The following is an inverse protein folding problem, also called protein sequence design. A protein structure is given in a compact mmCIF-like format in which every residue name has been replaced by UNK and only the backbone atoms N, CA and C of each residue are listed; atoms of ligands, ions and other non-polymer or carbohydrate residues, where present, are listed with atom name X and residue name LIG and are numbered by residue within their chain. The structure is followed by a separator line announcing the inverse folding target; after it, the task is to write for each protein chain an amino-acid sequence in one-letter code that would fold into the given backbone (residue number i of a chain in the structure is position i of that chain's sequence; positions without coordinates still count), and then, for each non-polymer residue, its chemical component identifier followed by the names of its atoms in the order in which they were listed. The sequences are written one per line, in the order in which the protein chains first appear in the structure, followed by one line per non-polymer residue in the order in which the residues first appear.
data_IF_017687721808
#
_entry.id   IF_017687721808
#
_cell.length_a   1.000
_cell.length_b   1.000
_cell.length_c   1.000
_cell.angle_alpha   90.00
_cell.angle_beta   90.00
_cell.angle_gamma   90.00
#
_symmetry.space_group_name_H-M   'P 1'
#
loop_
_entity.id
_entity.type
_entity.pdbx_description
1 polymer ?
#
# COMPACT_ATOMS: atom_id res chain seq x y z
N UNK A 1 -29.92 -16.59 -14.88
CA UNK A 1 -28.94 -16.76 -13.66
C UNK A 1 -27.91 -15.26 -14.14
N UNK A 2 -27.83 -14.03 -13.03
CA UNK A 2 -27.25 -13.03 -13.71
C UNK A 2 -25.81 -13.78 -13.02
N UNK A 3 -24.62 -13.00 -13.92
CA UNK A 3 -23.39 -13.38 -13.40
C UNK A 3 -23.04 -12.37 -12.17
N UNK A 4 -22.62 -13.14 -11.06
CA UNK A 4 -22.28 -12.27 -9.80
C UNK A 4 -21.37 -11.47 -10.37
N UNK A 5 -22.59 -9.88 -9.78
CA UNK A 5 -21.62 -8.70 -9.62
C UNK A 5 -20.19 -8.61 -9.29
N UNK A 6 -18.95 -8.67 -9.61
CA UNK A 6 -17.88 -8.09 -9.20
C UNK A 6 -17.78 -6.81 -8.79
N UNK A 7 -17.84 -6.25 -8.16
CA UNK A 7 -17.51 -4.84 -7.22
C UNK A 7 -16.50 -4.70 -6.32
N UNK A 8 -15.58 -3.78 -6.49
CA UNK A 8 -14.85 -3.03 -5.13
C UNK A 8 -14.76 -2.14 -5.08
N UNK A 9 -14.67 -1.50 -3.73
CA UNK A 9 -14.39 -0.20 -3.23
C UNK A 9 -13.17 0.31 -2.80
N UNK A 10 -12.78 1.20 -2.75
CA UNK A 10 -11.09 1.74 -2.09
C UNK A 10 -11.74 3.37 -1.75
N UNK A 11 -11.35 3.29 -0.52
CA UNK A 11 -11.29 4.37 0.79
C UNK A 11 -9.96 4.24 1.30
N UNK A 12 -9.85 5.84 1.17
CA UNK A 12 -8.86 6.34 2.08
C UNK A 12 -8.86 6.45 3.30
N UNK A 13 -8.52 6.02 4.70
CA UNK A 13 -9.26 6.14 5.82
C UNK A 13 -8.22 7.23 6.51
N UNK A 14 -7.18 7.91 6.02
CA UNK A 14 -6.16 8.56 6.75
C UNK A 14 -6.94 10.30 6.25
N UNK A 15 -6.98 10.98 7.95
CA UNK A 15 -6.93 11.81 8.60
C UNK A 15 -7.46 12.45 9.73
N UNK A 16 -7.72 13.35 9.94
CA UNK A 16 -8.13 14.23 11.56
C UNK A 16 -9.47 13.81 11.38
N UNK A 17 -10.21 13.87 12.43
CA UNK A 17 -11.70 13.95 12.82
C UNK A 17 -12.23 15.07 11.74
N UNK A 18 -11.84 16.14 10.83
CA UNK A 18 -12.39 16.80 10.21
C UNK A 18 -12.40 16.71 8.22
N UNK A 19 -11.46 15.87 8.35
CA UNK A 19 -11.01 14.99 6.77
C UNK A 19 -11.88 14.64 5.85
N UNK A 20 -12.66 14.89 4.48
CA UNK A 20 -13.64 14.59 3.70
C UNK A 20 -12.93 12.59 3.69
N UNK A 21 -13.80 11.97 3.44
CA UNK A 21 -13.72 11.06 3.19
C UNK A 21 -14.31 10.51 1.81
N UNK A 22 -13.60 9.69 0.38
CA UNK A 22 -14.40 9.78 -0.39
C UNK A 22 -14.20 7.74 -0.10
N UNK A 23 -15.40 7.93 -0.92
CA UNK A 23 -15.37 5.79 -1.03
C UNK A 23 -15.83 5.98 -2.91
N UNK A 24 -14.41 5.44 -2.97
CA UNK A 24 -14.38 4.71 -5.38
C UNK A 24 -15.17 3.56 -5.32
N UNK A 25 -16.00 3.25 -5.48
CA UNK A 25 -16.38 2.16 -6.20
C UNK A 25 -16.43 1.63 -7.89
N UNK A 26 -15.34 0.52 -8.05
CA UNK A 26 -15.21 0.27 -9.05
C UNK A 26 -16.54 -1.25 -9.41
N UNK A 27 -17.07 -1.18 -10.27
CA UNK A 27 -18.08 -2.58 -10.33
C UNK A 27 -17.19 -3.17 -12.39
N UNK A 28 -17.45 -4.24 -12.17
CA UNK A 28 -17.00 -4.85 -13.76
C UNK A 28 -18.27 -4.66 -14.63
N UNK A 29 -18.26 -4.88 -15.89
CA UNK A 29 -19.53 -5.26 -16.54
C UNK A 29 -19.03 -6.21 -17.86
N UNK A 30 -19.36 -7.40 -17.39
CA UNK A 30 -18.98 -8.53 -18.48
C UNK A 30 -19.38 -8.50 -19.95
N UNK A 31 -20.60 -7.80 -19.91
CA UNK A 31 -21.12 -7.81 -21.03
C UNK A 31 -19.96 -6.46 -22.12
N UNK A 32 -19.62 -5.63 -21.42
CA UNK A 32 -18.70 -4.49 -22.20
C UNK A 32 -17.05 -5.26 -22.23
N UNK A 33 -16.89 -6.13 -20.86
CA UNK A 33 -15.66 -6.89 -20.56
C UNK A 33 -14.88 -5.46 -20.05
N UNK A 34 -15.66 -4.31 -19.02
CA UNK A 34 -14.71 -3.37 -18.83
C UNK A 34 -15.05 -2.86 -17.58
N UNK A 35 -14.40 -2.06 -16.80
CA UNK A 35 -14.68 -1.93 -15.52
C UNK A 35 -15.21 -0.10 -15.39
N UNK A 36 -16.26 -0.07 -14.42
CA UNK A 36 -16.60 1.07 -14.34
C UNK A 36 -16.52 1.59 -12.84
N UNK A 37 -15.94 3.55 -13.03
CA UNK A 37 -16.38 4.01 -12.10
C UNK A 37 -17.46 4.30 -11.68
N UNK A 38 -18.11 3.24 -11.06
CA UNK A 38 -19.65 3.40 -10.82
C UNK A 38 -20.24 4.50 -9.99
N UNK A 39 -19.41 4.74 -8.79
CA UNK A 39 -19.75 6.13 -7.65
C UNK A 39 -18.56 6.49 -7.33
N UNK A 40 -18.44 7.56 -7.08
CA UNK A 40 -16.98 8.50 -6.15
C UNK A 40 -17.83 9.21 -5.28
N UNK A 41 -18.27 8.54 -3.95
CA UNK A 41 -19.08 9.52 -2.99
C UNK A 41 -18.04 10.28 -1.74
N UNK A 42 -18.65 11.26 -1.58
CA UNK A 42 -17.90 12.40 -0.58
C UNK A 42 -18.66 12.38 0.79
N UNK A 43 -18.09 12.23 2.03
CA UNK A 43 -18.57 12.25 3.33
C UNK A 43 -18.30 13.59 2.85
N UNK A 44 -19.30 14.66 3.75
CA UNK A 44 -19.34 16.02 4.10
C UNK A 44 -19.66 16.25 5.19
N UNK A 45 -19.35 16.84 5.83
CA UNK A 45 -19.35 17.91 7.21
C UNK A 45 -20.67 18.13 7.66
N UNK A 46 -21.41 18.58 6.43
CA UNK A 46 -22.92 18.92 7.09
C UNK A 46 -23.93 17.48 6.98
N UNK A 47 -23.45 15.99 6.62
CA UNK A 47 -24.55 15.45 6.91
C UNK A 47 -24.60 15.23 8.77
N UNK A 48 -26.50 15.35 8.57
CA UNK A 48 -26.91 15.20 9.58
C UNK A 48 -26.52 13.88 10.24
N UNK A 49 -26.08 12.51 9.60
CA UNK A 49 -26.17 11.32 10.30
C UNK A 49 -24.48 11.40 10.67
N UNK A 50 -23.87 10.58 11.42
CA UNK A 50 -22.96 10.19 11.82
C UNK A 50 -22.44 9.68 10.45
N UNK A 51 -20.71 10.15 10.25
CA UNK A 51 -20.21 9.58 9.00
C UNK A 51 -19.63 7.95 9.27
N UNK A 52 -19.65 7.54 10.44
CA UNK A 52 -19.24 5.98 10.19
C UNK A 52 -21.05 5.22 9.63
N UNK A 53 -21.87 5.65 10.31
CA UNK A 53 -23.45 5.22 9.40
C UNK A 53 -23.54 5.58 8.12
N UNK A 54 -22.61 6.47 7.56
CA UNK A 54 -22.53 6.53 5.75
C UNK A 54 -21.77 5.89 5.12
N UNK A 55 -20.82 5.12 5.84
CA UNK A 55 -20.12 4.31 5.38
C UNK A 55 -20.50 3.08 5.68
N UNK A 56 -21.40 2.91 6.72
CA UNK A 56 -21.73 1.56 6.78
C UNK A 56 -23.31 1.41 5.54
N UNK A 57 -23.89 2.16 5.30
CA UNK A 57 -24.86 2.59 4.79
C UNK A 57 -24.19 2.59 2.99
N UNK A 58 -23.83 2.83 2.44
CA UNK A 58 -22.89 2.73 1.18
C UNK A 58 -22.64 1.39 0.83
N UNK A 59 -22.22 0.24 2.07
CA UNK A 59 -21.64 -0.89 1.72
C UNK A 59 -23.19 -1.96 2.07
N UNK A 60 -23.89 -1.20 2.37
CA UNK A 60 -24.64 -2.33 1.79
C UNK A 60 -26.20 -2.27 0.84
N UNK A 61 -25.63 -0.54 0.50
CA UNK A 61 -26.36 -0.21 -0.67
C UNK A 61 -25.79 -1.00 -1.46
N UNK A 62 -24.60 -0.94 -1.62
CA UNK A 62 -23.86 -1.30 -2.87
C UNK A 62 -23.27 -3.36 -2.79
N UNK A 63 -23.92 -3.69 -1.60
CA UNK A 63 -23.89 -5.19 -1.49
C UNK A 63 -22.66 -5.41 -1.33
N UNK A 64 -21.50 -4.70 -1.05
CA UNK A 64 -20.18 -3.98 -1.26
C UNK A 64 -19.67 -5.81 -0.39
N UNK A 65 -18.96 -6.75 -0.92
CA UNK A 65 -18.49 -7.97 -0.20
C UNK A 65 -16.93 -7.37 -0.10
N UNK A 66 -16.23 -6.38 -1.06
CA UNK A 66 -14.90 -6.23 -0.89
C UNK A 66 -14.23 -4.63 -0.49
N UNK A 67 -13.76 -4.05 0.37
CA UNK A 67 -13.40 -2.68 0.90
C UNK A 67 -11.45 -2.46 1.02
N UNK A 68 -10.76 -1.80 0.15
CA UNK A 68 -9.36 -1.80 0.17
C UNK A 68 -9.23 -0.49 1.02
N UNK A 69 -8.72 -0.56 1.91
CA UNK A 69 -8.08 0.78 2.79
C UNK A 69 -6.36 1.03 2.67
N UNK A 70 -5.94 1.82 3.10
CA UNK A 70 -3.95 2.67 3.41
C UNK A 70 -4.18 2.92 4.84
N UNK A 71 -5.27 1.68 5.46
CA UNK A 71 -4.74 1.59 6.77
C UNK A 71 -4.50 0.32 7.34
N UNK A 72 -3.51 0.28 8.56
CA UNK A 72 -3.18 -0.80 8.97
C UNK A 72 -4.52 -1.86 9.78
N UNK A 73 -4.87 -3.01 9.35
CA UNK A 73 -5.47 -3.97 9.72
C UNK A 73 -5.07 -5.05 10.43
N UNK A 74 -3.61 -5.49 10.63
CA UNK A 74 -2.80 -6.56 11.24
C UNK A 74 -2.23 -5.47 12.32
N UNK A 75 -2.57 -6.11 13.47
CA UNK A 75 -1.64 -5.50 14.85
C UNK A 75 -0.05 -6.15 15.02
N UNK A 76 0.59 -5.61 15.63
CA UNK A 76 1.96 -6.08 15.78
C UNK A 76 2.34 -7.02 17.00
N UNK A 77 2.98 -8.26 16.96
CA UNK A 77 2.37 -9.71 17.47
C UNK A 77 2.69 -9.30 18.80
N UNK A 78 3.53 -7.89 19.70
CA UNK A 78 3.08 -8.21 20.88
C UNK A 78 1.53 -7.57 21.34
N UNK A 79 1.01 -7.00 20.22
CA UNK A 79 -0.32 -6.33 21.18
C UNK A 79 -1.40 -7.83 20.53
N UNK A 80 -1.02 -8.34 19.70
CA UNK A 80 -2.20 -9.26 19.21
C UNK A 80 -2.22 -10.66 19.76
N UNK A 81 -0.83 -11.28 20.28
CA UNK A 81 -0.75 -12.71 21.21
C UNK A 81 0.33 -12.38 22.25
N UNK A 82 0.42 -11.63 22.57
CA UNK A 82 1.87 -11.42 24.04
C UNK A 82 1.72 -12.80 24.52
N UNK A 83 2.80 -13.46 24.85
CA UNK A 83 3.00 -14.48 26.01
C UNK A 83 2.87 -13.88 27.28
N UNK A 84 2.13 -14.10 28.33
CA UNK A 84 2.03 -13.83 29.99
C UNK A 84 3.20 -13.21 30.20
N UNK A 85 4.20 -13.83 30.04
CA UNK A 85 5.26 -13.78 30.90
C UNK A 85 6.86 -13.37 29.97
N UNK A 86 6.57 -12.35 29.18
CA UNK A 86 7.19 -12.13 28.11
C UNK A 86 8.60 -11.49 28.33
N UNK A 87 10.01 -12.35 28.08
CA UNK A 87 11.15 -11.63 28.86
C UNK A 87 11.52 -10.72 27.65
N UNK A 88 11.10 -10.06 26.97
CA UNK A 88 10.94 -8.98 26.04
C UNK A 88 11.37 -9.40 24.97
N UNK A 89 11.45 -7.85 23.74
CA UNK A 89 11.48 -8.13 22.27
C UNK A 89 13.02 -8.75 21.81
N UNK A 90 13.50 -8.64 22.85
CA UNK A 90 15.31 -9.27 22.18
C UNK A 90 15.33 -11.03 21.94
N UNK A 91 14.12 -11.65 22.99
CA UNK A 91 14.29 -12.86 22.89
C UNK A 91 12.83 -13.72 22.35
N UNK A 92 11.81 -13.08 21.85
CA UNK A 92 10.69 -13.36 21.33
C UNK A 92 10.64 -14.46 20.73
N UNK A 93 9.85 -15.34 21.24
CA UNK A 93 10.41 -17.22 20.73
C UNK A 93 9.34 -17.47 18.97
N UNK A 94 8.48 -16.05 19.19
CA UNK A 94 7.61 -16.61 17.84
C UNK A 94 7.99 -16.41 16.59
N UNK A 95 7.59 -17.58 16.09
CA UNK A 95 7.68 -18.00 14.38
C UNK A 95 7.82 -16.31 13.45
N UNK A 96 7.49 -15.94 13.26
CA UNK A 96 6.72 -14.55 12.54
C UNK A 96 8.35 -13.78 13.12
N UNK A 97 8.59 -13.52 14.23
CA UNK A 97 9.65 -12.59 14.64
C UNK A 97 10.89 -13.23 14.33
N UNK A 98 10.65 -14.58 14.79
CA UNK A 98 12.14 -15.47 14.29
C UNK A 98 12.46 -15.05 12.83
N UNK A 99 11.61 -15.58 11.93
CA UNK A 99 11.56 -15.40 11.06
C UNK A 99 12.14 -14.18 10.10
N UNK A 100 11.39 -13.39 10.60
CA UNK A 100 11.47 -11.69 9.86
C UNK A 100 13.24 -11.64 10.64
N UNK A 101 13.78 -11.75 12.05
CA UNK A 101 15.23 -11.73 12.47
C UNK A 101 16.20 -12.51 11.42
N UNK A 102 15.68 -13.77 11.41
CA UNK A 102 16.59 -14.53 10.50
C UNK A 102 17.04 -14.17 9.49
N UNK A 103 15.54 -13.63 8.32
CA UNK A 103 16.05 -12.84 7.28
C UNK A 103 16.80 -11.84 7.12
N UNK A 104 16.73 -10.72 7.96
CA UNK A 104 17.52 -9.63 8.40
C UNK A 104 18.63 -10.20 8.79
N UNK A 105 19.09 -10.94 9.45
CA UNK A 105 20.45 -11.43 9.51
C UNK A 105 21.08 -11.85 8.37
N UNK A 106 20.43 -13.07 7.44
CA UNK A 106 20.81 -13.55 6.12
C UNK A 106 21.34 -11.72 5.38
N UNK A 107 20.59 -11.20 5.17
CA UNK A 107 20.52 -10.00 4.25
C UNK A 107 21.96 -8.91 4.78
N UNK A 108 21.86 -9.68 5.92
CA UNK A 108 23.23 -8.61 6.44
C UNK A 108 24.72 -9.43 6.62
N UNK A 109 24.51 -10.79 6.60
CA UNK A 109 25.27 -11.39 5.95
C UNK A 109 26.05 -11.50 5.05
N UNK A 110 25.03 -11.85 4.01
CA UNK A 110 24.88 -11.36 2.73
C UNK A 110 26.07 -10.59 2.02
N UNK A 111 25.96 -9.77 2.42
CA UNK A 111 26.09 -7.77 2.66
C UNK A 111 27.99 -8.16 2.96
N UNK A 112 28.14 -8.35 3.73
CA UNK A 112 29.19 -8.74 4.83
C UNK A 112 30.11 -9.78 3.65
N UNK A 113 29.51 -10.82 3.85
CA UNK A 113 30.00 -11.56 2.68
C UNK A 113 31.01 -11.40 1.45
N UNK A 114 29.72 -10.11 0.28
CA UNK A 114 29.98 -10.18 -0.47
C UNK A 114 31.43 -8.52 -0.22
N UNK A 115 31.30 -7.67 0.53
CA UNK A 115 31.93 -6.74 1.03
C UNK A 115 33.50 -7.70 1.16
N UNK A 116 33.50 -8.60 2.05
CA UNK A 116 35.13 -9.27 2.10
C UNK A 116 35.43 -9.86 1.29
N UNK A 117 34.46 -10.41 0.15
CA UNK A 117 35.24 -11.58 -0.97
C UNK A 117 35.56 -10.35 -1.59
N UNK A 118 34.41 -9.37 -2.69
CA UNK A 118 35.19 -8.71 -3.24
C UNK A 118 35.14 -7.03 -3.01
N UNK A 119 36.18 -6.72 -2.27
CA UNK A 119 36.27 -5.47 -1.22
C UNK A 119 36.04 -4.15 -3.05
N UNK A 120 37.11 -4.69 -3.70
CA UNK A 120 37.00 -3.65 -5.27
C UNK A 120 35.83 -3.30 -5.84
N UNK A 121 35.36 -4.70 -6.24
CA UNK A 121 33.61 -4.36 -6.62
C UNK A 121 32.58 -4.01 -5.93
N UNK A 122 32.97 -4.70 -4.83
CA UNK A 122 31.73 -3.86 -3.79
C UNK A 122 31.86 -2.18 -3.58
N UNK A 123 33.02 -1.61 -3.70
CA UNK A 123 33.44 -0.51 -3.98
C UNK A 123 32.70 0.27 -5.04
N UNK A 124 33.07 0.03 -6.06
CA UNK A 124 32.78 -0.23 -7.30
C UNK A 124 31.16 0.27 -7.62
N UNK A 125 30.73 -0.99 -7.51
CA UNK A 125 29.03 -1.10 -7.32
C UNK A 125 28.42 -0.07 -6.65
N UNK A 126 29.06 0.34 -5.15
CA UNK A 126 28.55 1.24 -4.07
C UNK A 126 28.32 2.80 -4.72
N UNK A 127 30.02 3.30 -5.53
CA UNK A 127 30.26 4.63 -6.24
C UNK A 127 29.09 4.65 -7.47
N UNK A 128 29.20 3.24 -8.27
CA UNK A 128 28.22 3.69 -9.23
C UNK A 128 26.59 3.67 -8.83
N UNK A 129 26.32 3.00 -7.41
CA UNK A 129 24.82 3.24 -7.17
C UNK A 129 24.69 5.28 -6.10
N UNK A 130 25.71 5.55 -6.04
CA UNK A 130 25.73 7.37 -6.15
C UNK A 130 26.00 8.02 -7.40
N UNK A 131 26.37 7.21 -8.36
CA UNK A 131 26.42 7.92 -9.68
C UNK A 131 25.19 7.74 -10.41
N UNK A 132 24.44 9.18 -10.85
CA UNK A 132 23.17 9.41 -10.70
C UNK A 132 22.51 9.10 -11.71
N UNK A 133 22.26 7.67 -12.35
CA UNK A 133 21.29 7.76 -13.46
C UNK A 133 19.86 7.14 -12.94
N UNK A 134 18.98 7.95 -13.10
CA UNK A 134 17.60 8.33 -12.50
C UNK A 134 16.79 7.17 -12.94
N UNK A 135 16.95 7.00 -14.08
CA UNK A 135 15.95 6.18 -14.82
C UNK A 135 15.76 4.69 -14.75
N UNK A 136 17.39 4.03 -14.44
CA UNK A 136 17.84 2.79 -14.14
C UNK A 136 17.49 1.79 -13.34
N UNK A 137 17.60 2.26 -12.24
CA UNK A 137 17.84 2.19 -10.67
C UNK A 137 16.23 1.78 -10.24
N UNK A 138 15.43 2.45 -10.36
CA UNK A 138 14.00 1.92 -10.00
C UNK A 138 13.32 0.92 -10.21
N UNK A 139 13.64 1.02 -11.26
CA UNK A 139 12.12 0.20 -12.23
C UNK A 139 12.91 -1.20 -12.38
N UNK A 140 14.15 -1.41 -11.93
CA UNK A 140 14.58 -3.49 -11.90
C UNK A 140 15.10 -4.25 -10.75
N UNK A 141 15.14 -3.37 -9.71
CA UNK A 141 15.65 -3.80 -8.73
C UNK A 141 14.92 -4.24 -7.30
N UNK A 142 14.73 -5.37 -6.36
CA UNK A 142 14.41 -4.84 -5.43
C UNK A 142 15.12 -4.53 -4.02
N UNK A 143 14.83 -4.34 -2.72
CA UNK A 143 15.75 -3.53 -1.85
C UNK A 143 16.56 -4.71 -1.72
N UNK A 144 16.17 -5.96 -1.66
CA UNK A 144 16.99 -6.80 -1.42
C UNK A 144 18.11 -7.31 -2.71
N UNK A 145 17.75 -7.24 -3.81
CA UNK A 145 18.29 -7.80 -5.34
C UNK A 145 19.27 -6.93 -5.40
N UNK A 146 19.90 -5.84 -4.67
CA UNK A 146 21.64 -5.33 -4.54
C UNK A 146 22.09 -4.63 -3.35
N UNK A 147 23.40 -4.18 -3.34
CA UNK A 147 24.29 -3.67 -2.23
C UNK A 147 23.58 -2.93 -1.45
N UNK A 148 22.98 -3.36 0.00
CA UNK A 148 22.03 -2.82 0.77
C UNK A 148 22.48 -1.17 0.69
N UNK A 149 21.80 -0.46 1.16
CA UNK A 149 21.80 0.68 1.08
C UNK A 149 22.49 1.60 2.44
N UNK A 150 23.27 2.24 2.75
CA UNK A 150 23.61 2.61 4.12
C UNK A 150 22.55 2.79 5.22
N UNK A 151 21.12 3.72 4.62
CA UNK A 151 19.81 3.87 5.37
C UNK A 151 19.40 2.84 5.79
N UNK A 152 18.89 1.63 4.73
CA UNK A 152 18.50 0.42 4.73
C UNK A 152 19.83 -0.41 5.97
N UNK A 153 20.43 -0.70 6.06
CA UNK A 153 21.19 -1.28 6.48
C UNK A 153 21.52 -0.90 8.07
N UNK A 154 21.10 0.54 8.85
CA UNK A 154 21.33 1.40 9.53
C UNK A 154 19.65 0.58 10.29
N UNK A 155 18.83 0.82 9.66
CA UNK A 155 17.43 0.00 10.00
C UNK A 155 17.39 -1.28 10.67
N UNK A 156 18.05 -2.14 9.88
CA UNK A 156 18.43 -3.37 10.02
C UNK A 156 18.92 -3.40 10.62
N UNK A 157 20.18 -2.81 11.35
CA UNK A 157 21.00 -2.89 12.15
C UNK A 157 20.27 -2.79 13.67
N UNK A 158 19.27 -1.80 13.71
CA UNK A 158 18.46 -0.99 14.88
C UNK A 158 17.28 -3.18 15.14
N UNK A 159 17.08 -3.60 14.42
CA UNK A 159 16.58 -4.54 14.74
C UNK A 159 15.20 -4.48 14.43
N UNK A 160 14.56 -5.17 14.48
CA UNK A 160 12.80 -5.49 14.48
C UNK A 160 11.98 -5.86 15.89
N UNK A 161 11.22 -4.45 16.54
CA UNK A 161 10.74 -4.51 17.43
C UNK A 161 9.41 -5.08 17.46
N UNK A 162 9.17 -6.01 17.95
CA UNK A 162 7.77 -6.65 17.48
C UNK A 162 6.72 -5.94 18.38
N UNK A 163 6.69 -5.16 19.54
CA UNK A 163 5.38 -4.34 20.07
C UNK A 163 5.30 -2.99 18.91
N UNK A 164 6.22 -2.56 17.97
CA UNK A 164 6.17 -1.37 17.43
C UNK A 164 5.33 -1.92 15.69
N UNK A 165 6.77 -2.60 15.51
CA UNK A 165 6.73 -3.47 13.80
C UNK A 165 5.99 -4.42 13.46
N UNK A 166 5.16 -4.81 12.27
CA UNK A 166 4.20 -5.97 12.12
C UNK A 166 5.22 -6.60 11.13
N UNK A 167 5.30 -8.19 11.06
CA UNK A 167 6.05 -8.95 9.95
C UNK A 167 5.79 -8.09 8.72
N UNK A 168 4.20 -7.79 8.31
CA UNK A 168 4.69 -7.19 6.61
C UNK A 168 5.53 -6.34 6.85
N UNK A 169 5.41 -5.12 7.84
CA UNK A 169 6.36 -4.03 7.88
C UNK A 169 7.98 -3.82 7.08
N UNK A 170 8.56 -5.76 7.78
CA UNK A 170 9.81 -5.99 6.95
C UNK A 170 9.52 -5.62 5.73
N UNK A 171 8.52 -6.94 5.13
CA UNK A 171 8.44 -7.55 4.09
C UNK A 171 8.27 -6.32 2.84
N UNK A 172 7.49 -4.90 3.41
CA UNK A 172 7.66 -3.89 3.14
C UNK A 172 8.77 -3.33 2.53
N UNK A 173 10.08 -3.15 3.82
CA UNK A 173 11.01 -2.72 3.66
C UNK A 173 12.01 -3.48 2.79
N UNK A 174 11.84 -4.48 2.83
CA UNK A 174 12.83 -5.59 2.21
C UNK A 174 12.66 -4.96 0.21
N UNK A 175 11.00 -4.88 0.10
CA UNK A 175 10.64 -4.97 -1.48
C UNK A 175 10.83 -3.61 -1.62
N UNK A 176 10.34 -2.09 -0.99
CA UNK A 176 10.49 -1.00 -0.81
C UNK A 176 11.03 0.09 -0.46
N UNK A 177 11.85 -0.42 0.22
CA UNK A 177 12.47 0.99 1.13
C UNK A 177 13.21 2.22 0.81
N UNK A 178 14.21 1.51 -0.11
CA UNK A 178 14.73 2.86 -1.15
C UNK A 178 14.16 2.96 -1.97
N UNK A 179 13.22 2.55 -2.84
CA UNK A 179 12.80 3.20 -3.34
C UNK A 179 11.20 4.56 -3.17
N UNK A 180 10.74 4.34 -1.71
CA UNK A 180 9.48 4.83 -1.07
C UNK A 180 10.72 6.26 -0.74
N UNK A 181 12.41 5.75 0.06
CA UNK A 181 12.82 6.83 0.45
C UNK A 181 13.49 8.19 -1.00
N UNK A 182 13.65 7.70 -1.38
CA UNK A 182 14.19 8.51 -3.14
C UNK A 182 12.86 9.37 -3.72
N UNK A 183 11.57 8.37 -3.78
CA UNK A 183 10.43 9.36 -4.30
C UNK A 183 9.46 9.86 -3.67
N UNK A 184 9.34 9.35 -2.57
CA UNK A 184 8.62 9.98 -1.29
C UNK A 184 9.35 10.74 -0.17
N UNK A 185 10.24 10.81 0.09
CA UNK A 185 11.01 10.86 1.21
C UNK A 185 11.09 10.46 2.63
N UNK A 186 9.89 9.19 2.85
CA UNK A 186 9.38 8.61 4.04
C UNK A 186 10.01 7.22 3.84
N UNK A 187 9.50 6.64 5.19
CA UNK A 187 9.89 5.47 5.28
C UNK A 187 8.28 4.45 5.82
N UNK A 188 8.59 3.39 5.42
CA UNK A 188 7.29 2.66 5.90
C UNK A 188 7.10 2.30 7.18
N UNK A 189 6.50 2.55 8.20
CA UNK A 189 6.43 2.16 9.41
C UNK A 189 4.69 2.24 9.97
N UNK A 190 4.15 1.04 9.35
CA UNK A 190 2.21 1.15 9.57
C UNK A 190 2.01 1.99 10.93
N UNK A 191 1.97 1.04 11.79
CA UNK A 191 1.74 1.10 12.97
C UNK A 191 2.32 2.78 13.50
N UNK A 192 3.41 2.76 13.52
CA UNK A 192 3.98 4.17 13.92
C UNK A 192 3.45 5.46 13.15
N UNK A 193 3.22 5.39 11.95
CA UNK A 193 2.90 6.59 11.57
C UNK A 193 1.27 6.49 11.76
N UNK A 194 0.69 6.10 12.56
CA UNK A 194 -0.64 6.11 12.59
C UNK A 194 -1.33 6.52 13.95
N UNK A 195 -1.85 7.67 14.23
CA UNK A 195 -2.86 7.96 15.26
C UNK A 195 -3.53 6.87 15.91
N UNK A 196 -3.26 6.94 17.76
CA UNK A 196 -3.94 5.50 17.90
C UNK A 196 -5.63 6.39 17.59
N UNK A 197 -5.72 7.15 18.04
CA UNK A 197 -7.57 8.21 17.87
C UNK A 197 -7.83 6.96 16.31
N UNK A 198 -7.51 7.31 15.16
CA UNK A 198 -7.56 6.94 14.30
C UNK A 198 -7.60 5.12 14.30
N UNK A 199 -6.73 4.31 15.45
CA UNK A 199 -7.00 2.93 15.50
C UNK A 199 -7.79 2.55 16.16
N UNK A 200 -8.43 3.24 17.48
CA UNK A 200 -9.56 3.07 18.02
C UNK A 200 -10.92 3.56 17.06
N UNK A 201 -10.56 4.62 16.12
CA UNK A 201 -12.29 4.77 15.28
C UNK A 201 -12.13 3.85 14.59
N UNK A 202 -11.21 2.79 13.97
CA UNK A 202 -11.33 1.82 13.08
C UNK A 202 -11.93 0.56 14.10
N UNK A 203 -11.38 0.50 15.00
CA UNK A 203 -11.78 -0.55 15.50
C UNK A 203 -12.97 -0.51 15.80
N UNK A 204 -13.81 0.68 16.18
CA UNK A 204 -15.40 0.54 16.04
C UNK A 204 -16.08 0.67 15.14
N UNK A 205 -15.93 1.24 13.59
CA UNK A 205 -16.31 1.04 12.29
C UNK A 205 -16.13 -0.60 12.31
N UNK A 206 -15.16 -1.28 12.60
CA UNK A 206 -15.36 -2.90 12.12
C UNK A 206 -16.12 -3.49 12.76
N UNK A 207 -16.70 -3.31 13.81
CA UNK A 207 -17.56 -3.92 14.57
C UNK A 207 -19.05 -3.43 14.29
N UNK A 208 -19.45 -2.72 13.11
CA UNK A 208 -20.14 -2.25 12.70
C UNK A 208 -21.00 -2.60 11.31
N UNK A 209 -19.87 -3.33 10.56
CA UNK A 209 -19.45 -3.43 9.17
C UNK A 209 -20.20 -4.85 9.34
N UNK A 210 -20.42 -5.30 7.56
CA UNK A 210 -21.33 -6.47 7.78
C UNK A 210 -20.17 -7.58 7.94
N UNK A 211 -20.64 -8.62 8.27
CA UNK A 211 -19.74 -9.67 8.85
C UNK A 211 -19.18 -10.71 7.55
N UNK A 212 -20.04 -10.02 6.26
CA UNK A 212 -19.51 -11.06 5.21
C UNK A 212 -18.49 -9.73 4.28
N UNK A 213 -18.77 -8.67 4.34
CA UNK A 213 -17.66 -7.85 4.02
C UNK A 213 -15.95 -7.57 4.32
N UNK A 214 -15.08 -8.41 3.55
CA UNK A 214 -13.75 -8.44 3.82
C UNK A 214 -13.12 -6.99 3.70
N UNK A 215 -12.33 -6.76 4.37
CA UNK A 215 -11.20 -5.76 4.66
C UNK A 215 -9.72 -6.24 4.08
N UNK A 216 -9.44 -4.86 3.17
CA UNK A 216 -7.95 -5.48 2.68
C UNK A 216 -7.00 -4.09 3.10
N UNK A 217 -5.91 -4.59 3.30
CA UNK A 217 -4.83 -3.35 3.52
C UNK A 217 -4.12 -3.11 2.63
N UNK A 218 -3.87 -1.84 1.86
CA UNK A 218 -3.00 -1.60 0.88
C UNK A 218 -2.15 0.04 1.11
N UNK A 219 -1.08 0.16 0.39
CA UNK A 219 -0.53 1.40 0.59
C UNK A 219 -0.91 2.17 -0.88
N UNK A 220 -1.16 3.37 -0.85
CA UNK A 220 -0.94 4.06 -2.41
C UNK A 220 0.56 4.31 -2.79
N UNK A 221 0.99 4.93 -2.28
CA UNK A 221 2.75 5.11 -2.81
C UNK A 221 3.27 3.58 -2.95
N UNK A 222 3.08 2.35 -2.51
CA UNK A 222 3.12 1.30 -3.00
C UNK A 222 2.67 1.12 -4.06
N UNK A 223 1.19 1.31 -4.11
CA UNK A 223 0.82 0.64 -5.58
C UNK A 223 1.11 1.90 -6.31
N UNK A 224 1.61 3.43 -6.43
CA UNK A 224 2.12 3.90 -7.29
C UNK A 224 3.48 4.10 -8.09
N UNK A 225 4.34 2.86 -7.31
CA UNK A 225 5.78 2.26 -7.23
C UNK A 225 5.50 0.87 -8.22
N UNK A 226 4.19 0.57 -8.07
CA UNK A 226 4.28 -0.70 -9.20
C UNK A 226 3.59 -0.28 -10.29
N UNK A 227 2.88 0.87 -10.08
CA UNK A 227 2.25 1.15 -11.27
C UNK A 227 3.94 1.73 -12.50
N UNK A 228 4.62 2.26 -11.88
CA UNK A 228 6.06 2.90 -12.04
C UNK A 228 6.73 1.62 -12.40
N UNK A 229 7.10 0.42 -12.07
CA UNK A 229 7.29 -0.76 -12.44
C UNK A 229 7.13 -1.03 -13.56
N UNK A 230 5.37 -1.10 -13.72
CA UNK A 230 5.11 -1.89 -15.00
C UNK A 230 5.13 -0.20 -15.76
N UNK A 231 5.23 0.75 -16.07
CA UNK A 231 6.17 1.50 -17.10
C UNK A 231 4.79 1.69 -17.15
N UNK A 232 3.50 2.15 -16.60
CA UNK A 232 2.47 2.87 -17.18
C UNK A 232 2.68 4.41 -16.05
N UNK A 233 3.26 4.91 -15.62
CA UNK A 233 3.74 6.05 -15.16
C UNK A 233 4.96 6.04 -14.83
N UNK A 234 5.40 7.48 -14.85
CA UNK A 234 6.63 7.88 -15.29
C UNK A 234 7.47 8.39 -13.58
N UNK A 235 8.86 8.26 -13.12
CA UNK A 235 8.79 9.08 -12.36
C UNK A 235 8.81 10.19 -11.94
N UNK A 236 8.74 11.25 -13.53
CA UNK A 236 8.64 12.89 -13.12
C UNK A 236 7.12 12.94 -12.35
N UNK A 237 6.45 11.92 -12.85
CA UNK A 237 4.94 11.88 -12.66
C UNK A 237 4.35 11.83 -10.75
N UNK A 238 5.34 10.77 -10.32
CA UNK A 238 5.52 10.84 -9.05
C UNK A 238 5.53 12.02 -8.24
N UNK A 239 7.29 12.35 -8.34
CA UNK A 239 7.75 13.67 -8.03
C UNK A 239 6.67 15.03 -8.06
N UNK A 240 5.75 14.87 -9.39
CA UNK A 240 4.73 16.06 -9.52
C UNK A 240 3.65 16.12 -8.28
N UNK A 241 3.04 14.97 -7.96
CA UNK A 241 2.50 14.38 -7.12
C UNK A 241 2.72 15.31 -5.71
N UNK A 242 3.75 15.84 -5.58
CA UNK A 242 4.36 16.49 -4.41
C UNK A 242 4.41 17.97 -4.95
N UNK A 243 4.38 18.47 -5.68
CA UNK A 243 4.52 19.67 -6.52
C UNK A 243 2.58 20.33 -6.59
N UNK A 244 3.04 21.41 -5.92
CA UNK A 244 1.05 22.07 -5.69
C UNK A 244 0.51 22.45 -7.03
N UNK A 245 1.88 22.85 -7.70
CA UNK A 245 1.31 23.95 -9.16
C UNK A 245 0.91 22.51 -10.05
N UNK A 246 1.91 21.25 -9.55
CA UNK A 246 1.64 20.11 -10.91
C UNK A 246 0.74 18.82 -10.54
N UNK A 247 0.29 18.95 -9.35
CA UNK A 247 0.09 17.97 -8.71
C UNK A 247 -1.73 17.43 -9.63
N UNK A 248 -1.83 18.61 -9.71
CA UNK A 248 -3.47 18.21 -10.56
C UNK A 248 -3.55 17.53 -12.10
N UNK A 249 -2.21 17.81 -12.38
CA UNK A 249 -1.77 17.58 -13.91
C UNK A 249 -1.12 16.01 -13.47
N UNK A 250 -0.57 15.88 -12.93
CA UNK A 250 0.21 14.36 -12.67
C UNK A 250 -0.89 13.45 -12.40
N UNK A 251 -2.36 13.86 -11.19
CA UNK A 251 -2.80 13.09 -11.22
C UNK A 251 -4.01 12.82 -12.56
N UNK A 252 -4.15 13.62 -13.32
CA UNK A 252 -4.69 13.73 -14.27
C UNK A 252 -3.98 12.21 -15.49
N UNK A 253 -2.96 12.67 -15.55
CA UNK A 253 -2.04 11.94 -16.64
C UNK A 253 -1.89 10.00 -15.68
N UNK A 254 -2.00 10.18 -14.40
CA UNK A 254 -2.01 9.17 -13.71
C UNK A 254 -3.45 7.90 -14.44
N UNK A 255 -4.04 8.90 -14.01
CA UNK A 255 -5.74 8.37 -14.07
C UNK A 255 -5.86 8.23 -15.55
N UNK A 256 -5.44 8.85 -16.69
CA UNK A 256 -5.64 8.44 -18.04
C UNK A 256 -4.54 7.21 -18.24
N UNK A 257 -3.51 7.29 -17.97
CA UNK A 257 -2.59 5.91 -17.80
C UNK A 257 -3.21 4.89 -17.21
N UNK A 258 -4.30 4.71 -16.11
CA UNK A 258 -4.56 4.17 -15.65
C UNK A 258 -6.24 3.38 -16.54
N UNK A 259 -6.88 4.61 -16.86
CA UNK A 259 -7.63 3.90 -18.09
C UNK A 259 -7.38 3.21 -19.19
N UNK A 260 -6.40 3.79 -19.90
CA UNK A 260 -6.11 3.38 -20.96
C UNK A 260 -5.62 1.62 -20.81
N UNK A 261 -4.75 1.57 -19.60
CA UNK A 261 -4.01 -0.09 -19.73
C UNK A 261 -5.05 -1.13 -18.70
N UNK A 262 -5.54 -0.46 -17.92
CA UNK A 262 -6.66 -1.27 -17.42
C UNK A 262 -8.26 -2.12 -17.74
N UNK A 263 -8.49 -0.37 -18.60
CA UNK A 263 -9.88 -1.02 -19.25
C UNK A 263 -10.39 -0.54 -18.20
N UNK A 264 -10.41 0.91 -17.30
CA UNK A 264 -11.28 1.09 -16.50
C UNK A 264 -11.65 2.57 -17.26
N UNK A 265 -13.04 2.57 -17.18
CA UNK A 265 -14.08 4.22 -17.72
C UNK A 265 -14.30 5.16 -16.19
N UNK A 266 -14.13 6.05 -16.40
CA UNK A 266 -13.95 7.32 -15.41
C UNK A 266 -15.33 8.48 -16.39
N UNK A 267 -16.31 8.81 -15.93
CA UNK A 267 -17.10 10.07 -16.31
C UNK A 267 -16.54 11.28 -16.07
N UNK A 268 -16.41 12.36 -17.29
CA UNK A 268 -15.76 13.07 -16.74
C UNK A 268 -15.90 14.07 -15.57
N UNK A 269 -17.09 14.10 -15.24
CA UNK A 269 -17.53 14.87 -13.75
C UNK A 269 -16.49 14.25 -12.62
N UNK A 270 -16.69 12.83 -12.76
CA UNK A 270 -16.02 12.13 -11.17
C UNK A 270 -14.07 12.62 -11.83
N UNK A 271 -14.01 12.32 -13.02
CA UNK A 271 -12.21 12.73 -13.37
C UNK A 271 -12.03 14.05 -13.14
N UNK A 272 -12.99 15.00 -13.14
CA UNK A 272 -12.16 16.10 -12.29
C UNK A 272 -12.68 16.61 -10.99
N UNK A 273 -13.94 15.54 -10.11
CA UNK A 273 -13.27 15.63 -9.14
C UNK A 273 -12.48 14.83 -8.15
N UNK A 274 -11.86 13.75 -9.17
CA UNK A 274 -10.34 13.00 -8.63
C UNK A 274 -9.55 13.90 -8.77
N UNK A 275 -9.00 14.51 -10.04
CA UNK A 275 -7.96 15.43 -9.76
C UNK A 275 -7.69 16.79 -9.36
N UNK A 276 -9.30 17.10 -8.90
CA UNK A 276 -9.29 18.74 -7.61
C UNK A 276 -8.90 18.01 -6.54
N UNK A 277 -9.21 16.89 -5.87
CA UNK A 277 -9.21 16.66 -4.59
C UNK A 277 -8.23 14.92 -4.58
N UNK A 278 -7.23 15.07 -3.48
CA UNK A 278 -6.37 14.17 -3.30
C UNK A 278 -6.65 13.14 -2.99
N UNK A 279 -7.72 12.83 -1.64
CA UNK A 279 -8.22 11.86 -0.50
C UNK A 279 -9.24 11.47 -1.93
N UNK A 280 -9.96 11.76 -2.81
CA UNK A 280 -10.85 11.30 -3.98
C UNK A 280 -9.88 10.27 -5.01
N UNK A 281 -8.35 10.99 -5.39
CA UNK A 281 -7.38 10.28 -6.10
C UNK A 281 -6.95 8.77 -4.98
N UNK A 282 -6.64 9.09 -4.15
CA UNK A 282 -6.29 8.44 -2.83
C UNK A 282 -6.35 6.87 -2.89
N UNK A 283 -8.60 7.46 -2.84
CA UNK A 283 -9.57 6.28 -2.54
C UNK A 283 -9.52 5.85 -4.12
N UNK A 284 -9.56 6.63 -5.27
CA UNK A 284 -9.49 6.12 -6.48
C UNK A 284 -8.41 4.74 -6.73
N UNK A 285 -7.17 5.14 -6.39
CA UNK A 285 -6.22 4.22 -6.44
C UNK A 285 -6.07 2.84 -5.64
N UNK A 286 -7.31 2.70 -4.44
CA UNK A 286 -6.97 1.73 -3.69
C UNK A 286 -7.88 0.87 -4.54
N UNK A 287 -9.18 1.56 -4.90
CA UNK A 287 -10.17 0.84 -5.90
C UNK A 287 -9.10 0.32 -6.92
N UNK A 288 -8.63 0.32 -7.76
CA UNK A 288 -7.91 0.09 -8.67
C UNK A 288 -6.71 -0.81 -7.90
N UNK A 289 -6.24 -0.88 -6.83
CA UNK A 289 -5.52 -2.19 -6.25
C UNK A 289 -6.94 -3.33 -6.00
N UNK A 290 -7.68 -3.00 -5.44
CA UNK A 290 -8.87 -3.84 -5.41
C UNK A 290 -9.65 -4.53 -6.86
N UNK A 291 -9.17 -3.79 -7.70
CA UNK A 291 -9.77 -4.40 -9.19
C UNK A 291 -8.47 -5.07 -9.57
N UNK A 292 -7.57 -4.80 -9.30
CA UNK A 292 -6.32 -5.76 -9.64
C UNK A 292 -6.31 -7.16 -9.07
N UNK A 293 -6.77 -7.50 -7.47
CA UNK A 293 -6.72 -8.38 -6.28
C UNK A 293 -8.38 -8.99 -7.40
N UNK A 294 -9.32 -8.21 -7.61
CA UNK A 294 -10.35 -9.62 -8.33
C UNK A 294 -9.93 -10.04 -9.68
N UNK A 295 -8.54 -9.65 -10.42
CA UNK A 295 -8.39 -9.98 -11.31
C UNK A 295 -7.20 -11.31 -11.16
N UNK A 296 -7.03 -11.58 -10.11
CA UNK A 296 -6.08 -12.66 -9.27
C UNK A 296 -4.23 -11.92 -9.75
N UNK A 297 -3.96 -10.08 -9.81
CA UNK A 297 -2.69 -9.53 -9.98
C UNK A 297 -2.00 -9.16 -9.36
N UNK A 298 -1.83 -9.89 -7.72
CA UNK A 298 -1.77 -9.41 -6.53
C UNK A 298 0.02 -9.90 -6.74
N UNK A 299 0.88 -9.56 -5.97
CA UNK A 299 2.10 -9.54 -5.49
C UNK A 299 1.82 -10.94 -4.19
N UNK A 300 2.90 -11.84 -4.40
CA UNK A 300 3.26 -12.93 -3.05
C UNK A 300 3.68 -12.35 -2.05
N UNK A 301 2.93 -12.60 -0.93
CA UNK A 301 3.21 -11.91 0.47
C UNK A 301 3.79 -13.81 0.94
N UNK A 302 5.00 -13.71 1.80
CA UNK A 302 5.18 -14.83 2.20
C UNK A 302 4.44 -15.16 3.65
N UNK A 303 3.36 -16.31 4.26
CA UNK A 303 2.79 -16.25 4.95
C UNK A 303 3.29 -15.69 6.32
N UNK A 304 4.69 -15.37 6.35
CA UNK A 304 5.20 -15.31 8.32
C UNK A 304 4.29 -13.67 8.03
N UNK A 305 4.09 -12.84 6.59
CA UNK A 305 3.87 -11.63 6.68
C UNK A 305 2.73 -10.77 6.91
N UNK A 306 1.76 -11.93 6.31
CA UNK A 306 0.44 -11.16 6.18
C UNK A 306 -0.52 -12.25 7.11
N UNK A 307 -0.40 -12.32 8.07
CA UNK A 307 -0.50 -13.08 9.64
C UNK A 307 -1.40 -12.03 10.30
N UNK A 308 -2.54 -12.90 11.33
CA UNK A 308 -3.33 -12.19 11.82
C UNK A 308 -4.55 -11.74 11.54
N UNK A 309 -4.86 -11.87 10.23
CA UNK A 309 -6.15 -11.18 9.56
C UNK A 309 -5.61 -9.82 8.83
N UNK A 310 -4.17 -9.59 8.59
CA UNK A 310 -3.40 -8.40 7.96
C UNK A 310 -3.88 -8.39 6.49
N UNK A 311 -4.63 -9.05 5.80
CA UNK A 311 -5.04 -9.18 4.61
C UNK A 311 -4.30 -7.74 3.39
N UNK A 312 -2.89 -8.12 3.70
CA UNK A 312 -1.80 -6.72 3.22
C UNK A 312 -1.65 -7.57 1.59
N UNK A 313 -2.17 -6.21 0.97
CA UNK A 313 -2.07 -6.75 -0.71
C UNK A 313 -1.49 -6.00 -1.03
N UNK A 314 -0.77 -5.92 -2.46
CA UNK A 314 0.20 -5.42 -3.12
C UNK A 314 -0.36 -5.73 -4.72
N UNK A 315 -0.80 -4.78 -5.76
CA UNK A 315 -0.91 -4.80 -6.55
C UNK A 315 -0.10 -5.02 -7.75
N UNK A 316 0.10 -6.12 -8.51
CA UNK A 316 0.99 -6.13 -9.64
C UNK A 316 0.27 -5.87 -10.87
N UNK A 317 0.52 -5.07 -11.50
CA UNK A 317 0.75 -4.88 -13.07
C UNK A 317 1.35 -5.04 -14.10
N UNK A 318 0.99 -5.41 -15.18
CA UNK A 318 1.41 -6.29 -15.84
C UNK A 318 0.78 -5.24 -17.38
N UNK A 319 2.19 -4.87 -17.99
CA UNK A 319 1.64 -4.15 -19.43
C UNK A 319 0.80 -5.46 -20.17
N UNK A 320 0.18 -5.01 -20.91
CA UNK A 320 -0.48 -5.99 -21.62
C UNK A 320 -0.08 -5.24 -23.14
N UNK A 321 0.65 -6.34 -23.72
CA UNK A 321 1.43 -5.94 -24.82
C UNK A 321 1.19 -5.59 -26.26
#
# INVERSE_FOLDING_TARGET
MGNPIRNVAGMSLGGGRKENFFFSLLEYYPEKKRWFLKSLHQVKDEDIRDRDEIITSWVETYCLKQLVVDFPLSRPPCEASCLPNCEGASVCPRHQVQEVRAEMKELLDEDAHFQKTNPKRYEQERVASLEVDYSKNLLKKNTDEHMLSRSFKRKLRKGFTPYWHRPIDFWVWKNYYDQLLEVFKNSYESFGNVSFMLLSRLNYLLRHLPKDLTMYESNIQICLLELYRARIVSKSLLLQLFDLDMASSAREQIILNIEKHMEIFIYENDLETIIKNSNAFDSFILSVVGQRMLMNGLREIPEWGNTDGGNFIVPMFHLQG
#
